data_IF_819890809442
#
_entry.id   IF_819890809442
#
_cell.length_a   1.000
_cell.length_b   1.000
_cell.length_c   1.000
_cell.angle_alpha   90.00
_cell.angle_beta   90.00
_cell.angle_gamma   90.00
#
_symmetry.space_group_name_H-M   'P 1'
#
loop_
_entity.id
_entity.type
_entity.pdbx_description
1 polymer ?
#
# COMPACT_ATOMS: atom_id res chain seq x y z
N UNK A 1 -14.42 8.04 -1.85
CA UNK A 1 -14.12 7.00 -1.29
C UNK A 1 -12.74 6.67 -1.22
N UNK A 2 -12.17 5.84 -0.63
CA UNK A 2 -10.64 5.31 -0.86
C UNK A 2 -11.20 4.52 -0.93
N UNK A 3 -10.33 4.11 -2.08
CA UNK A 3 -10.00 2.57 -2.88
C UNK A 3 -9.37 1.53 -1.77
N UNK A 4 -8.45 2.03 -1.09
CA UNK A 4 -7.80 0.69 0.16
C UNK A 4 -8.28 1.55 1.43
N UNK A 5 -8.40 0.42 2.36
CA UNK A 5 -9.10 0.84 3.84
C UNK A 5 -8.81 0.14 4.46
N UNK A 6 -7.97 0.54 6.09
CA UNK A 6 -7.61 -0.41 7.03
C UNK A 6 -8.19 -1.73 7.47
N UNK A 7 -7.78 -2.40 7.68
CA UNK A 7 -7.74 -3.99 7.31
C UNK A 7 -7.76 -4.63 6.16
N UNK A 8 -7.98 -4.17 5.10
CA UNK A 8 -7.50 -4.26 3.65
C UNK A 8 -6.56 -5.39 3.82
N UNK A 9 -6.75 -6.56 3.41
CA UNK A 9 -5.50 -7.83 2.78
C UNK A 9 -4.72 -7.02 1.12
N UNK A 10 -4.30 -6.81 0.92
CA UNK A 10 -3.49 -5.78 -0.40
C UNK A 10 -2.40 -6.85 -0.87
N UNK A 11 -2.46 -6.59 -2.40
CA UNK A 11 -1.47 -7.32 -3.33
C UNK A 11 -0.35 -6.46 -3.89
N UNK A 12 0.78 -6.45 -3.61
CA UNK A 12 1.73 -5.59 -4.25
C UNK A 12 1.65 -6.11 -5.76
N UNK A 13 2.08 -5.28 -6.79
CA UNK A 13 2.32 -5.64 -8.17
C UNK A 13 3.52 -6.50 -8.49
N UNK A 14 4.22 -6.94 -7.43
CA UNK A 14 5.21 -7.80 -7.60
C UNK A 14 4.82 -9.19 -7.17
N UNK A 15 3.62 -9.60 -6.15
CA UNK A 15 2.54 -10.35 -6.01
C UNK A 15 2.94 -10.86 -4.43
N UNK A 16 3.70 -9.83 -3.66
CA UNK A 16 3.60 -10.04 -2.12
C UNK A 16 2.18 -9.46 -1.66
N UNK A 17 1.90 -10.04 -0.40
CA UNK A 17 0.73 -9.88 0.43
C UNK A 17 0.95 -9.31 1.75
N UNK A 18 0.14 -8.22 1.80
CA UNK A 18 0.46 -7.25 3.09
C UNK A 18 -1.14 -7.25 3.30
N UNK A 19 -1.21 -6.66 4.97
CA UNK A 19 -2.27 -5.78 5.87
C UNK A 19 -2.15 -4.64 5.76
N UNK A 20 -3.05 -3.89 5.55
CA UNK A 20 -3.38 -2.72 6.05
C UNK A 20 -3.68 -2.08 7.65
N UNK A 21 -2.51 -1.39 7.69
CA UNK A 21 -2.95 -1.59 9.48
C UNK A 21 -3.49 0.23 9.90
N UNK A 22 -3.14 1.03 9.04
CA UNK A 22 -3.90 2.21 9.01
C UNK A 22 -3.51 3.25 7.72
N UNK A 23 -4.46 3.75 6.87
CA UNK A 23 -4.12 4.67 5.69
C UNK A 23 -4.13 5.80 6.04
N UNK A 24 -4.12 6.57 8.10
CA UNK A 24 -4.22 7.89 8.35
C UNK A 24 -3.46 7.86 8.83
N UNK A 25 -1.99 7.42 9.41
CA UNK A 25 -0.74 7.41 10.57
C UNK A 25 -0.18 9.36 9.41
N UNK A 26 0.34 9.62 10.99
CA UNK A 26 1.14 11.29 10.50
C UNK A 26 2.63 10.82 11.17
N UNK A 27 3.23 11.71 10.12
CA UNK A 27 4.77 11.61 10.79
C UNK A 27 5.09 12.92 11.51
N UNK A 28 5.13 12.42 13.03
CA UNK A 28 5.40 13.44 13.56
C UNK A 28 6.32 14.91 13.22
N UNK A 29 7.07 14.36 12.43
CA UNK A 29 7.96 15.76 12.29
C UNK A 29 7.72 16.96 10.85
N UNK A 30 6.31 15.84 10.12
CA UNK A 30 5.93 16.50 9.23
C UNK A 30 4.43 16.26 8.69
N UNK A 31 3.60 17.20 9.53
CA UNK A 31 2.21 16.58 10.04
C UNK A 31 1.36 17.13 8.37
N UNK A 32 1.97 17.31 7.66
CA UNK A 32 1.66 17.26 5.99
C UNK A 32 1.01 16.23 5.44
N UNK A 33 2.41 15.25 5.90
CA UNK A 33 2.62 13.56 5.28
C UNK A 33 1.77 12.50 5.94
N UNK A 34 1.20 12.38 5.26
CA UNK A 34 0.16 11.02 5.25
C UNK A 34 1.01 10.22 4.85
N UNK A 35 1.15 9.20 6.38
CA UNK A 35 1.43 7.09 6.33
C UNK A 35 0.39 6.64 5.76
N UNK A 36 0.99 5.28 5.29
CA UNK A 36 0.27 4.03 5.34
C UNK A 36 1.21 3.36 5.61
N UNK A 37 0.54 2.44 7.28
CA UNK A 37 1.35 1.94 7.43
C UNK A 37 0.80 0.26 7.28
N UNK A 38 1.64 -0.67 6.79
CA UNK A 38 1.09 -2.29 6.69
C UNK A 38 2.39 -3.03 7.10
N UNK A 39 1.75 -4.40 6.95
CA UNK A 39 2.21 -5.46 7.43
C UNK A 39 2.34 -6.73 6.46
N UNK A 40 4.00 -6.85 6.19
CA UNK A 40 3.98 -8.17 5.62
C UNK A 40 3.55 -9.42 5.55
N UNK A 41 2.36 -10.62 4.80
CA UNK A 41 2.13 -11.55 5.41
C UNK A 41 3.27 -12.44 5.59
N UNK A 42 4.59 -12.49 4.38
CA UNK A 42 5.25 -13.40 4.79
C UNK A 42 6.13 -13.33 6.22
N UNK A 43 6.69 -11.93 6.47
CA UNK A 43 7.37 -11.94 7.32
C UNK A 43 7.15 -10.96 8.46
N UNK A 44 6.17 -10.77 8.56
CA UNK A 44 5.81 -10.04 10.10
C UNK A 44 6.14 -8.17 9.84
N UNK A 45 6.54 -8.05 8.91
CA UNK A 45 7.60 -6.97 8.76
C UNK A 45 6.48 -6.13 8.84
N UNK A 46 6.72 -4.54 9.27
CA UNK A 46 6.12 -3.49 9.40
C UNK A 46 6.57 -2.32 8.65
N UNK A 47 5.77 -2.36 7.58
CA UNK A 47 6.64 -1.53 6.72
C UNK A 47 5.98 0.14 6.81
N UNK A 48 6.31 1.55 6.35
CA UNK A 48 5.55 2.98 6.39
C UNK A 48 6.14 3.48 5.19
N UNK A 49 5.17 3.85 4.27
CA UNK A 49 4.78 4.46 2.74
C UNK A 49 4.09 5.20 3.10
N UNK A 50 4.87 7.21 2.88
CA UNK A 50 3.84 8.05 1.91
C UNK A 50 2.64 7.66 1.48
N UNK A 51 1.48 8.17 1.55
CA UNK A 51 0.02 7.69 1.30
C UNK A 51 -0.11 7.85 -0.73
N UNK A 52 0.36 8.79 -0.89
CA UNK A 52 0.54 9.30 -2.04
C UNK A 52 1.16 7.81 -2.95
N UNK A 53 2.40 7.71 -2.79
CA UNK A 53 2.97 6.50 -3.23
C UNK A 53 2.50 5.14 -2.74
N UNK A 54 1.94 5.12 -1.81
CA UNK A 54 1.29 3.73 -1.16
C UNK A 54 0.15 3.17 -2.52
N UNK A 55 -0.60 4.67 -2.60
CA UNK A 55 -2.06 4.64 -3.98
C UNK A 55 -1.58 4.86 -5.11
N UNK A 56 -0.36 5.05 -5.53
CA UNK A 56 0.10 5.09 -6.89
C UNK A 56 0.13 4.11 -7.92
N UNK A 57 -0.07 4.50 -8.94
CA UNK A 57 -0.34 3.28 -10.29
C UNK A 57 1.25 2.95 -10.47
N UNK A 58 1.44 1.74 -10.56
CA UNK A 58 2.31 1.23 -10.93
C UNK A 58 3.17 2.10 -12.70
N UNK A 59 4.64 2.15 -12.12
CA UNK A 59 5.33 2.53 -13.56
C UNK A 59 5.49 1.81 -14.81
N UNK A 60 4.50 1.72 -15.68
CA UNK A 60 4.52 0.42 -16.53
C UNK A 60 5.90 0.53 -17.69
N UNK A 61 6.28 1.91 -17.55
CA UNK A 61 7.60 1.96 -18.41
C UNK A 61 9.14 1.51 -17.64
N UNK A 62 8.79 1.32 -16.40
CA UNK A 62 9.41 0.66 -15.88
C UNK A 62 9.21 -0.70 -15.71
N UNK A 63 8.07 -1.07 -15.47
CA UNK A 63 7.22 -2.63 -15.22
C UNK A 63 6.55 -2.78 -16.72
N UNK A 64 6.62 -2.71 -17.33
CA UNK A 64 5.83 -3.29 -18.49
C UNK A 64 5.24 -4.19 -18.67
N UNK A 65 5.34 -4.97 -18.06
CA UNK A 65 4.67 -6.82 -17.76
C UNK A 65 3.85 -6.94 -16.24
N UNK A 66 3.88 -5.92 -15.57
CA UNK A 66 2.95 -5.62 -14.56
C UNK A 66 1.26 -5.75 -14.85
N UNK A 67 0.64 -6.48 -14.46
CA UNK A 67 -0.33 -7.05 -14.47
C UNK A 67 -1.53 -5.83 -13.65
N UNK A 68 -1.09 -5.41 -13.12
CA UNK A 68 -2.28 -4.45 -11.68
C UNK A 68 -1.76 -3.02 -12.40
N UNK A 69 -2.97 -2.09 -12.67
CA UNK A 69 -2.53 -0.61 -12.66
C UNK A 69 -2.29 -0.48 -11.51
N UNK A 70 -2.37 -0.46 -10.22
CA UNK A 70 -1.75 0.24 -9.21
C UNK A 70 -0.75 -0.39 -8.37
N UNK A 71 0.22 -0.13 -7.64
CA UNK A 71 0.65 -0.60 -7.03
C UNK A 71 0.27 -1.58 -5.90
N UNK A 72 -0.68 -1.33 -5.26
CA UNK A 72 -0.94 -2.22 -4.36
C UNK A 72 -2.60 -2.13 -5.09
N UNK A 73 -3.48 -3.45 -4.61
CA UNK A 73 -5.03 -3.55 -4.87
C UNK A 73 -5.89 -4.31 -3.69
N UNK A 74 -6.73 -4.32 -3.84
CA UNK A 74 -7.63 -4.75 -2.77
C UNK A 74 -7.57 -6.28 -3.21
N UNK A 75 -7.13 -7.28 -2.06
CA UNK A 75 -7.19 -8.94 -2.79
C UNK A 75 -8.07 -9.70 -2.22
N UNK A 76 -8.38 -8.78 -0.92
CA UNK A 76 -9.54 -9.50 -0.08
C UNK A 76 -9.70 -8.28 1.18
N UNK A 77 -11.07 -7.94 1.98
CA UNK A 77 -11.60 -7.19 2.22
C UNK A 77 -12.83 -7.55 3.04
N UNK A 78 -12.59 -7.71 4.53
CA UNK A 78 -12.89 -8.23 5.80
C UNK A 78 -14.37 -7.55 6.42
#
# INVERSE_FOLDING_TARGET
>A
MERILDGDLVVHFKGKYYEVLSTNAHYSEDHSLRLVVYKSRDTGDIWVRPYDMFMSKVDKIKYPEADQEYRFEVAMRV
#
